data_IF_301694151111
#
_entry.id   IF_301694151111
#
_cell.length_a   1.000
_cell.length_b   1.000
_cell.length_c   1.000
_cell.angle_alpha   90.00
_cell.angle_beta   90.00
_cell.angle_gamma   90.00
#
_symmetry.space_group_name_H-M   'P 1'
#
loop_
_entity.id
_entity.type
_entity.pdbx_description
1 polymer ?
#
# COMPACT_ATOMS: atom_id res chain seq x y z
N UNK A 1 -17.57 2.95 -2.99
CA UNK A 1 -16.77 4.00 -2.93
C UNK A 1 -16.08 4.12 -3.81
N UNK A 2 -15.66 5.72 -4.12
CA UNK A 2 -15.43 6.47 -5.78
C UNK A 2 -13.48 6.30 -5.30
N UNK A 3 -13.00 5.15 -5.94
CA UNK A 3 -11.37 4.72 -5.19
C UNK A 3 -10.79 6.12 -5.81
N UNK A 4 -9.76 6.89 -5.54
CA UNK A 4 -9.23 8.35 -6.40
C UNK A 4 -8.20 7.71 -7.08
N UNK A 5 -8.83 8.11 -8.34
CA UNK A 5 -7.39 7.99 -9.14
C UNK A 5 -5.83 9.00 -9.15
N UNK A 6 -5.13 8.54 -9.36
CA UNK A 6 -4.16 9.41 -8.63
C UNK A 6 -3.09 9.31 -10.22
N UNK A 7 -2.31 10.45 -10.58
CA UNK A 7 -1.68 10.71 -11.74
C UNK A 7 -2.28 10.94 -13.07
N UNK A 8 -3.77 11.20 -13.18
CA UNK A 8 -4.24 11.84 -14.20
C UNK A 8 -3.88 13.14 -14.75
N UNK A 9 -3.37 12.91 -16.26
CA UNK A 9 -2.15 13.40 -16.97
C UNK A 9 -1.43 13.78 -16.60
N UNK A 10 -0.22 12.84 -16.48
CA UNK A 10 0.75 12.32 -16.09
C UNK A 10 1.46 12.18 -17.39
N UNK A 11 2.76 12.02 -18.13
CA UNK A 11 3.73 11.87 -19.18
C UNK A 11 3.62 10.54 -19.00
N UNK A 12 3.60 9.60 -18.48
CA UNK A 12 3.81 8.40 -18.45
C UNK A 12 2.81 7.14 -18.36
N UNK A 13 1.50 7.78 -17.97
CA UNK A 13 0.32 6.71 -18.25
C UNK A 13 -1.17 7.86 -17.94
N UNK A 14 -1.85 8.26 -19.24
CA UNK A 14 -2.74 9.07 -19.57
C UNK A 14 -4.12 8.63 -18.48
N UNK A 15 -4.26 7.64 -18.65
CA UNK A 15 -6.17 7.46 -17.32
C UNK A 15 -5.39 7.38 -16.33
N UNK A 16 -4.43 7.36 -15.45
CA UNK A 16 -4.42 7.52 -13.80
C UNK A 16 -4.22 6.29 -13.31
N UNK A 17 -3.91 5.90 -12.55
CA UNK A 17 -3.59 4.36 -11.65
C UNK A 17 -4.66 4.85 -10.27
N UNK A 18 -4.63 3.82 -9.83
CA UNK A 18 -5.74 3.76 -8.83
C UNK A 18 -5.64 2.55 -7.54
N UNK A 19 -4.82 3.29 -6.47
CA UNK A 19 -4.86 2.66 -5.16
C UNK A 19 -5.51 1.28 -4.53
N UNK A 20 -4.77 0.16 -4.24
CA UNK A 20 -5.52 -0.83 -4.02
C UNK A 20 -4.75 -1.84 -2.79
N UNK A 21 -5.75 -1.66 -1.67
CA UNK A 21 -5.02 -2.15 -0.39
C UNK A 21 -4.94 -3.67 -0.69
N UNK A 22 -3.46 -4.34 0.10
CA UNK A 22 -3.67 -5.69 -0.24
C UNK A 22 -2.71 -6.27 1.29
N UNK A 23 -2.38 -7.63 1.35
CA UNK A 23 -1.35 -7.98 2.71
C UNK A 23 -0.10 -9.11 1.82
N UNK A 24 1.22 -8.98 2.69
CA UNK A 24 1.42 -9.45 2.25
C UNK A 24 1.14 -11.12 2.52
N UNK A 25 1.21 -12.36 2.26
CA UNK A 25 0.78 -13.48 2.79
C UNK A 25 2.12 -13.95 3.67
N UNK A 26 2.99 -13.65 3.74
CA UNK A 26 4.12 -14.82 4.54
C UNK A 26 3.94 -13.94 6.29
N UNK A 27 3.93 -12.46 6.38
CA UNK A 27 4.01 -11.33 7.14
C UNK A 27 2.84 -10.84 7.40
N UNK A 28 1.77 -10.45 6.66
CA UNK A 28 0.60 -9.79 6.88
C UNK A 28 0.90 -8.68 7.28
N UNK A 29 1.60 -8.07 6.19
CA UNK A 29 1.88 -6.48 6.51
C UNK A 29 1.47 -5.88 5.20
N UNK A 30 1.05 -4.33 5.62
CA UNK A 30 0.40 -3.71 4.73
C UNK A 30 0.99 -3.64 3.35
N UNK A 31 0.34 -4.21 2.41
CA UNK A 31 1.08 -3.75 0.83
C UNK A 31 -0.11 -2.68 0.19
N UNK A 32 0.46 -2.44 -0.63
CA UNK A 32 -0.38 -1.28 -1.50
C UNK A 32 -0.30 -1.52 -2.92
N UNK A 33 -0.81 -1.94 -4.07
CA UNK A 33 -0.72 -2.39 -5.54
C UNK A 33 -1.27 -1.18 -6.11
N UNK A 34 -0.96 -1.06 -7.36
CA UNK A 34 -1.52 0.05 -8.26
C UNK A 34 -2.19 -0.32 -9.46
N UNK A 35 -3.24 -0.17 -10.19
CA UNK A 35 -3.85 -0.98 -10.97
C UNK A 35 -4.27 0.40 -11.88
N UNK A 36 -3.90 0.06 -13.06
CA UNK A 36 -4.78 1.21 -14.19
C UNK A 36 -6.27 1.28 -13.70
N UNK A 37 -6.20 2.85 -14.20
CA UNK A 37 -7.71 3.17 -14.13
C UNK A 37 -8.44 3.00 -15.31
N UNK A 38 -7.67 3.01 -16.26
CA UNK A 38 -8.28 2.63 -17.82
C UNK A 38 -9.30 0.87 -17.46
N UNK A 39 -7.95 -0.27 -17.70
CA UNK A 39 -8.16 -1.37 -17.91
C UNK A 39 -8.26 -2.19 -16.85
N UNK A 40 -8.01 -1.50 -15.55
CA UNK A 40 -8.26 -2.33 -14.58
C UNK A 40 -6.34 -2.96 -14.48
N UNK A 41 -5.58 -3.30 -15.27
CA UNK A 41 -4.60 -4.46 -15.66
C UNK A 41 -3.68 -3.63 -14.30
N UNK A 42 -2.86 -4.30 -13.53
CA UNK A 42 -1.56 -4.21 -12.49
C UNK A 42 -0.60 -3.13 -12.99
N UNK A 43 -0.34 -2.35 -12.68
CA UNK A 43 0.90 -1.63 -12.53
C UNK A 43 1.72 -1.16 -12.47
N UNK A 44 1.38 -1.54 -11.14
CA UNK A 44 2.76 -1.99 -10.51
C UNK A 44 2.63 -1.75 -8.61
N UNK A 45 3.64 -2.19 -7.71
CA UNK A 45 3.72 -2.20 -6.56
C UNK A 45 4.12 -1.19 -5.77
N UNK A 46 3.65 -0.34 -5.02
CA UNK A 46 4.01 0.67 -4.08
C UNK A 46 5.05 0.55 -2.87
N UNK A 47 4.15 -1.01 -2.14
CA UNK A 47 5.01 -1.73 -1.18
C UNK A 47 6.17 -2.29 -1.50
N UNK A 48 7.28 -2.39 -0.61
CA UNK A 48 8.38 -3.60 -1.13
C UNK A 48 8.13 -4.46 0.32
N UNK A 49 7.98 -5.73 0.36
CA UNK A 49 8.49 -6.68 1.74
C UNK A 49 9.76 -7.05 1.88
N UNK A 50 10.20 -6.26 3.00
CA UNK A 50 11.51 -6.31 3.38
C UNK A 50 11.21 -6.87 4.76
N UNK A 51 11.21 -8.07 4.98
CA UNK A 51 10.92 -8.79 6.53
C UNK A 51 12.46 -8.54 7.69
N UNK A 52 13.34 -8.27 7.37
CA UNK A 52 14.30 -7.49 8.21
C UNK A 52 14.41 -6.78 8.70
N UNK A 53 13.36 -5.95 8.36
CA UNK A 53 12.59 -4.15 8.60
C UNK A 53 11.70 -4.35 9.53
N UNK A 54 11.92 -3.88 11.16
CA UNK A 54 10.83 -3.45 11.68
C UNK A 54 10.00 -2.01 11.10
N UNK A 55 8.79 -2.52 10.76
CA UNK A 55 8.22 -1.25 10.45
C UNK A 55 6.48 -1.23 11.39
N UNK A 56 6.38 0.09 11.49
CA UNK A 56 4.92 -0.31 12.84
C UNK A 56 3.83 -0.30 11.62
N UNK A 57 2.72 -0.81 12.29
CA UNK A 57 1.61 -0.92 11.73
C UNK A 57 0.85 0.23 10.85
N UNK A 58 1.03 1.17 10.61
CA UNK A 58 1.05 2.48 10.10
C UNK A 58 2.03 2.35 8.85
N UNK A 59 3.40 1.83 8.99
CA UNK A 59 4.33 1.96 8.37
C UNK A 59 4.62 1.05 7.40
N UNK A 60 4.71 1.64 5.80
CA UNK A 60 5.29 0.81 4.81
C UNK A 60 6.59 1.48 3.96
N UNK A 61 7.61 0.27 3.51
CA UNK A 61 8.56 0.60 2.64
C UNK A 61 7.97 1.11 1.57
N UNK A 62 8.66 1.80 0.84
CA UNK A 62 8.67 2.47 -0.88
C UNK A 62 9.86 1.99 -1.57
N UNK A 63 9.87 1.80 -2.09
CA UNK A 63 10.81 1.63 -3.38
C UNK A 63 11.39 3.12 -3.80
N UNK A 64 12.81 3.41 -3.63
CA UNK A 64 12.77 5.02 -4.12
C UNK A 64 12.83 5.23 -5.61
N UNK A 65 13.44 4.26 -6.48
CA UNK A 65 13.00 4.53 -7.77
C UNK A 65 12.84 3.43 -8.73
N UNK A 66 12.66 2.72 -8.56
CA UNK A 66 13.03 0.71 -9.53
C UNK A 66 11.36 0.45 -9.89
N UNK A 67 10.42 0.85 -8.81
CA UNK A 67 9.28 -0.04 -8.78
C UNK A 67 8.26 1.04 -9.36
N UNK A 68 8.20 2.17 -9.05
CA UNK A 68 7.07 3.19 -9.78
C UNK A 68 8.15 4.63 -10.09
N UNK A 69 7.29 5.44 -11.14
CA UNK A 69 8.24 6.60 -11.56
C UNK A 69 7.89 7.27 -10.39
N UNK A 70 8.85 8.71 -9.78
CA UNK A 70 9.00 9.42 -9.46
C UNK A 70 7.54 10.61 -9.43
N UNK A 71 6.95 10.79 -10.17
CA UNK A 71 6.17 11.27 -10.47
C UNK A 71 4.41 10.81 -9.67
N UNK A 72 4.23 9.36 -10.19
CA UNK A 72 3.13 8.78 -9.36
C UNK A 72 3.37 8.66 -7.46
N UNK A 73 4.53 8.31 -7.25
CA UNK A 73 5.06 8.77 -6.17
C UNK A 73 4.51 10.16 -5.40
N UNK A 74 5.02 11.24 -6.02
CA UNK A 74 4.49 12.32 -5.66
C UNK A 74 3.25 12.91 -5.65
N UNK A 75 2.31 12.20 -6.76
CA UNK A 75 0.73 12.21 -6.70
C UNK A 75 0.27 11.29 -5.42
N UNK A 76 0.80 10.82 -4.92
CA UNK A 76 0.52 9.95 -3.85
C UNK A 76 0.70 10.50 -2.60
N UNK A 77 1.89 11.53 -2.59
CA UNK A 77 2.32 11.64 -1.15
C UNK A 77 1.42 13.37 -1.06
N UNK A 78 1.23 14.30 -2.02
CA UNK A 78 0.61 15.58 -2.68
C UNK A 78 -1.17 15.02 -2.22
N UNK A 79 -1.92 13.61 -2.31
CA UNK A 79 -2.69 13.49 -1.97
C UNK A 79 -3.34 13.39 -0.36
N UNK A 80 -2.19 13.84 0.76
CA UNK A 80 -2.38 13.61 1.68
C UNK A 80 -2.41 12.42 2.50
N UNK A 81 -2.41 11.32 1.97
CA UNK A 81 -2.84 9.45 2.47
C UNK A 81 -1.31 9.22 2.85
N UNK A 82 -0.38 9.74 2.17
CA UNK A 82 1.16 9.30 2.71
C UNK A 82 2.04 10.10 3.17
N UNK A 83 2.53 10.12 4.28
CA UNK A 83 3.64 11.06 4.22
C UNK A 83 4.75 10.27 4.82
N UNK A 84 6.14 10.85 4.00
CA UNK A 84 7.61 10.57 4.18
C UNK A 84 7.66 10.53 5.86
N UNK A 85 8.40 9.71 6.30
CA UNK A 85 8.90 9.21 7.60
C UNK A 85 10.15 10.02 7.98
N UNK A 86 10.96 10.44 6.70
CA UNK A 86 12.21 11.17 6.22
C UNK A 86 13.31 9.51 7.06
N UNK A 87 12.96 8.44 7.61
CA UNK A 87 13.54 7.05 7.48
C UNK A 87 13.61 6.44 6.40
N UNK A 88 15.12 6.50 5.84
CA UNK A 88 15.80 6.10 4.79
C UNK A 88 16.51 5.49 5.33
N UNK A 89 15.90 3.70 5.09
CA UNK A 89 16.38 2.21 5.42
C UNK A 89 17.83 2.02 4.90
N UNK A 90 19.03 2.36 5.35
CA UNK A 90 20.32 1.79 4.35
C UNK A 90 20.70 0.13 5.18
N UNK A 91 19.71 -0.52 5.51
CA UNK A 91 19.89 -1.60 6.02
C UNK A 91 20.22 -2.57 4.89
N UNK A 92 18.99 -2.17 3.65
CA UNK A 92 20.08 -3.35 2.35
C UNK A 92 20.52 -2.27 1.90
N UNK A 93 21.51 -2.66 0.56
CA UNK A 93 21.83 -2.04 -0.12
C UNK A 93 20.97 -1.26 -1.35
N UNK A 94 19.53 -1.62 -1.57
CA UNK A 94 18.98 -0.58 -2.41
C UNK A 94 18.11 0.77 -1.28
N UNK A 95 18.00 1.70 -2.14
CA UNK A 95 17.09 2.80 -1.42
C UNK A 95 16.00 2.16 -1.42
N UNK A 96 15.48 2.52 0.02
CA UNK A 96 13.96 2.53 0.33
C UNK A 96 13.64 3.57 1.00
N UNK A 97 12.54 4.25 1.27
CA UNK A 97 11.77 5.21 1.79
C UNK A 97 10.51 4.58 2.33
N UNK A 98 11.13 4.67 3.90
CA UNK A 98 9.80 4.76 4.57
C UNK A 98 8.11 5.40 5.08
N UNK A 99 7.46 5.30 4.37
CA UNK A 99 6.33 6.05 4.59
C UNK A 99 5.24 5.92 5.67
N UNK A 100 4.46 6.53 6.51
CA UNK A 100 3.57 6.87 6.93
C UNK A 100 2.33 6.44 6.02
N UNK A 101 0.85 5.92 6.28
CA UNK A 101 -0.24 5.86 6.36
C UNK A 101 -1.14 6.85 7.16
N UNK A 102 -1.53 8.09 6.21
CA UNK A 102 -1.72 8.41 7.46
C UNK A 102 -3.86 8.72 7.18
N UNK A 103 -4.18 7.75 6.07
CA UNK A 103 -5.58 7.69 5.68
C UNK A 103 -5.84 6.31 6.57
N UNK A 104 -7.17 7.01 7.59
CA UNK A 104 -7.50 5.76 8.25
C UNK A 104 -8.54 5.02 7.39
N UNK A 105 -9.48 4.95 5.88
CA UNK A 105 -9.83 4.40 5.20
C UNK A 105 -9.29 3.54 5.25
N UNK A 106 -7.70 3.37 4.32
CA UNK A 106 -6.78 2.42 3.87
C UNK A 106 -5.93 1.66 5.20
N UNK A 107 -6.39 1.86 6.68
CA UNK A 107 -5.60 1.55 7.08
C UNK A 107 -6.64 0.47 7.63
N UNK A 108 -7.75 1.07 7.54
CA UNK A 108 -8.77 0.26 8.11
C UNK A 108 -9.15 -1.05 6.73
N UNK A 109 -8.90 -0.65 5.83
CA UNK A 109 -9.06 -1.70 4.16
C UNK A 109 -7.97 -3.00 4.90
N UNK A 110 -6.90 -2.04 5.06
CA UNK A 110 -5.47 -3.01 5.51
C UNK A 110 -5.95 -4.37 6.75
N UNK A 111 -6.77 -3.29 8.05
CA UNK A 111 -7.36 -4.17 8.92
C UNK A 111 -7.93 -5.49 8.51
N UNK A 112 -9.03 -4.73 7.61
CA UNK A 112 -10.19 -5.76 7.27
C UNK A 112 -9.61 -7.47 6.65
N UNK A 113 -8.16 -7.08 5.66
CA UNK A 113 -7.48 -8.30 4.64
C UNK A 113 -6.64 -9.05 5.69
N UNK A 114 -6.41 -7.99 7.08
CA UNK A 114 -5.41 -8.97 8.21
C UNK A 114 -6.67 -10.65 7.95
N UNK A 115 -6.31 -12.06 8.15
CA UNK A 115 -6.66 -12.73 8.85
C UNK A 115 -7.50 -12.40 10.36
N UNK A 116 -8.16 -12.44 10.52
CA UNK A 116 -9.22 -12.50 11.94
C UNK A 116 -9.31 -13.53 11.89
N UNK A 117 -8.23 -13.81 13.00
CA UNK A 117 -8.23 -15.29 13.79
C UNK A 117 -9.50 -14.92 14.11
N UNK A 118 -10.57 -16.54 13.77
CA UNK A 118 -11.92 -16.14 13.88
C UNK A 118 -12.14 -17.37 15.00
N UNK A 119 -11.64 -16.40 16.17
CA UNK A 119 -12.53 -17.04 17.66
C UNK A 119 -13.61 -16.46 17.52
N UNK A 120 -14.71 -17.65 16.56
CA UNK A 120 -16.27 -17.34 16.70
C UNK A 120 -16.24 -18.73 16.73
N UNK A 121 -16.36 -19.42 18.23
CA UNK A 121 -17.16 -20.19 18.55
C UNK A 121 -18.75 -20.03 17.94
N UNK A 122 -19.38 -21.23 17.37
CA UNK A 122 -20.36 -21.23 16.78
C UNK A 122 -20.95 -21.91 18.16
N UNK A 123 -22.22 -21.22 18.76
CA UNK A 123 -23.16 -21.91 19.34
C UNK A 123 -23.81 -23.24 18.47
N UNK A 124 -23.36 -23.91 18.63
CA UNK A 124 -24.31 -25.35 18.14
C UNK A 124 -25.82 -25.30 18.18
N UNK A 125 -26.42 -24.76 17.66
CA UNK A 125 -27.93 -24.63 17.43
C UNK A 125 -28.61 -26.46 17.48
N UNK A 126 -28.80 -26.98 18.85
CA UNK A 126 -29.80 -27.90 19.25
C UNK A 126 -31.25 -27.84 18.39
N UNK A 127 -31.17 -28.67 17.79
CA UNK A 127 -32.72 -29.01 17.42
C UNK A 127 -32.79 -30.69 17.74
#
# INVERSE_FOLDING_TARGET
MEQPIFGIGMASYPAGVILQACIYEENHRPAFKLVCADDGMPYGSLTVNVPELELAEDEILVSADWNLPTDVKSALLDSGKFERTGRANQAVSANYDVWRVLDAELLADVAGLRPKNRRSRQPRAVA
#
